data_IF_487538972713
#
_entry.id   IF_487538972713
#
_cell.length_a   1.000
_cell.length_b   1.000
_cell.length_c   1.000
_cell.angle_alpha   90.00
_cell.angle_beta   90.00
_cell.angle_gamma   90.00
#
_symmetry.space_group_name_H-M   'P 1'
#
loop_
_entity.id
_entity.type
_entity.pdbx_description
1 polymer ?
#
# COMPACT_ATOMS: atom_id res chain seq x y z
N UNK A 1 22.54 59.16 31.30
CA UNK A 1 22.33 59.31 29.69
C UNK A 1 21.97 58.95 28.46
N UNK A 2 20.99 57.90 28.43
CA UNK A 2 20.96 58.40 26.70
C UNK A 2 21.28 57.96 25.55
N UNK A 3 20.45 56.65 24.89
CA UNK A 3 19.32 56.27 24.66
C UNK A 3 19.06 55.20 23.88
N UNK A 4 17.96 54.54 23.67
CA UNK A 4 17.61 53.55 23.05
C UNK A 4 18.06 53.37 21.46
N UNK A 5 18.33 51.90 20.84
CA UNK A 5 17.76 52.06 19.32
C UNK A 5 17.75 50.48 19.29
N UNK A 6 15.88 50.06 19.31
CA UNK A 6 15.37 49.38 18.56
C UNK A 6 16.29 48.81 16.90
N UNK A 7 16.44 47.75 17.03
CA UNK A 7 16.57 46.80 15.78
C UNK A 7 16.31 45.40 15.77
N UNK A 8 14.90 45.37 15.71
CA UNK A 8 14.39 43.88 15.15
C UNK A 8 14.12 44.04 13.98
N UNK A 9 14.94 43.10 13.59
CA UNK A 9 14.73 42.03 12.35
C UNK A 9 15.78 41.36 11.81
N UNK A 10 15.88 39.80 11.82
CA UNK A 10 15.69 39.03 10.79
C UNK A 10 15.70 37.48 11.33
N UNK A 11 14.80 36.52 11.94
CA UNK A 11 14.32 35.33 11.87
C UNK A 11 15.35 34.71 11.07
N UNK A 12 16.69 33.92 11.15
CA UNK A 12 17.33 33.11 10.49
C UNK A 12 17.98 31.81 11.09
N UNK A 13 17.18 30.86 11.41
CA UNK A 13 17.68 29.73 11.60
C UNK A 13 16.33 29.03 11.05
N UNK A 14 15.80 28.78 9.96
CA UNK A 14 14.88 27.60 9.28
C UNK A 14 15.81 26.71 9.79
N UNK A 15 15.49 25.78 10.54
CA UNK A 15 15.88 24.76 10.76
C UNK A 15 14.65 23.79 9.42
N UNK A 16 14.97 24.01 8.08
CA UNK A 16 14.28 23.34 7.25
C UNK A 16 15.09 21.83 7.54
N UNK A 17 14.12 21.06 8.06
CA UNK A 17 13.55 19.65 7.91
C UNK A 17 13.44 19.92 6.32
N UNK A 18 14.52 19.06 5.61
CA UNK A 18 14.46 19.04 4.57
C UNK A 18 13.02 18.15 4.47
N UNK A 19 12.29 18.02 3.12
CA UNK A 19 11.24 16.95 3.51
C UNK A 19 12.04 15.61 2.97
N UNK A 20 12.10 14.77 4.13
CA UNK A 20 13.00 13.56 4.48
C UNK A 20 12.05 12.73 2.95
N UNK A 21 12.25 12.64 2.09
CA UNK A 21 11.59 11.96 1.09
C UNK A 21 12.50 10.51 1.31
N UNK A 22 11.85 9.70 1.88
CA UNK A 22 12.34 8.26 2.23
C UNK A 22 12.41 7.59 0.81
N UNK A 23 13.42 8.22 0.71
CA UNK A 23 14.07 6.52 -0.62
C UNK A 23 13.43 6.40 -2.04
N UNK A 24 13.94 6.96 -2.92
CA UNK A 24 13.45 6.36 -4.39
C UNK A 24 13.43 4.53 -4.40
N UNK A 25 12.41 4.15 -4.28
CA UNK A 25 12.13 2.74 -4.62
C UNK A 25 10.70 2.08 -4.34
N UNK A 26 9.98 2.51 -5.82
CA UNK A 26 8.90 1.24 -5.99
C UNK A 26 7.65 1.83 -5.29
N UNK A 27 7.35 3.30 -5.81
CA UNK A 27 5.98 3.68 -5.23
C UNK A 27 4.69 3.28 -5.88
N UNK A 28 4.53 1.84 -5.28
CA UNK A 28 3.21 1.22 -5.67
C UNK A 28 2.66 0.49 -4.25
N UNK A 29 2.00 1.46 -4.23
CA UNK A 29 1.97 1.21 -2.35
C UNK A 29 0.32 1.11 -2.39
N UNK A 30 -0.79 1.63 -3.29
CA UNK A 30 -1.89 1.25 -3.49
C UNK A 30 -2.19 0.52 -5.18
N UNK A 31 -3.07 -0.63 -4.64
CA UNK A 31 -3.63 -2.04 -5.41
C UNK A 31 -4.75 -1.66 -5.71
N UNK A 32 -5.57 -1.82 -6.73
CA UNK A 32 -6.96 -2.23 -6.61
C UNK A 32 -6.89 -3.80 -6.89
N UNK A 33 -8.04 -4.29 -6.10
CA UNK A 33 -8.88 -5.32 -6.55
C UNK A 33 -9.99 -5.40 -5.94
N UNK A 34 -10.43 -6.73 -6.65
CA UNK A 34 -12.08 -7.13 -6.79
C UNK A 34 -12.29 -8.38 -5.83
N UNK A 35 -13.12 -7.68 -5.19
CA UNK A 35 -13.88 -8.85 -4.36
C UNK A 35 -14.51 -9.83 -5.17
N UNK A 36 -14.35 -11.24 -5.32
CA UNK A 36 -14.24 -12.59 -5.78
C UNK A 36 -15.80 -12.69 -5.65
N UNK A 37 -16.79 -12.20 -4.21
CA UNK A 37 -17.94 -12.11 -4.12
C UNK A 37 -18.95 -11.02 -4.79
N UNK A 38 -18.87 -9.97 -4.87
CA UNK A 38 -19.47 -9.50 -5.24
C UNK A 38 -19.02 -8.35 -6.72
N UNK A 39 -17.89 -8.73 -7.02
CA UNK A 39 -17.32 -7.64 -8.08
C UNK A 39 -16.75 -6.67 -8.07
N UNK A 40 -16.86 -6.29 -6.54
CA UNK A 40 -16.42 -4.85 -6.38
C UNK A 40 -15.22 -4.56 -6.51
N UNK A 41 -15.07 -3.18 -6.56
CA UNK A 41 -13.50 -2.65 -6.74
C UNK A 41 -13.35 -2.56 -5.32
N UNK A 42 -12.17 -2.60 -4.51
CA UNK A 42 -11.41 -1.97 -3.36
C UNK A 42 -10.39 -1.43 -3.55
N UNK A 43 -9.83 -0.93 -2.89
CA UNK A 43 -8.05 0.15 -2.92
C UNK A 43 -7.45 -0.36 -1.46
N UNK A 44 -6.47 -1.20 -1.89
CA UNK A 44 -5.64 -1.70 -0.65
C UNK A 44 -4.19 -1.29 -0.48
N UNK A 45 -4.04 -0.73 0.27
CA UNK A 45 -2.39 -0.36 0.70
C UNK A 45 -1.75 -1.19 1.14
N UNK A 46 -0.80 -1.82 0.14
CA UNK A 46 -0.04 -2.89 0.59
C UNK A 46 1.68 -3.35 1.66
N UNK A 47 1.58 -1.44 2.80
CA UNK A 47 2.16 -1.23 3.24
C UNK A 47 1.22 -0.85 4.84
N UNK A 48 0.08 -0.50 4.54
CA UNK A 48 -0.43 -0.10 6.00
C UNK A 48 -1.62 -1.71 6.70
N UNK A 49 -1.69 -1.88 5.24
CA UNK A 49 -3.13 -2.86 5.40
C UNK A 49 -4.11 -2.11 5.11
N UNK A 50 -4.61 -0.99 4.99
CA UNK A 50 -5.81 -0.08 4.56
C UNK A 50 -6.73 -0.54 3.66
N UNK A 51 -7.55 -0.83 3.54
CA UNK A 51 -8.64 -1.34 2.29
C UNK A 51 -10.27 0.30 2.46
N UNK A 52 -9.90 1.01 1.27
CA UNK A 52 -10.98 1.69 0.76
C UNK A 52 -11.82 1.20 -0.27
N UNK A 53 -12.94 1.69 -0.40
CA UNK A 53 -13.89 1.73 -1.46
C UNK A 53 -13.34 2.81 -2.31
N UNK A 54 -13.49 4.24 -2.28
CA UNK A 54 -12.84 4.99 -3.04
C UNK A 54 -11.72 5.42 -3.15
N UNK A 55 -10.98 5.92 -4.64
CA UNK A 55 -9.45 5.87 -4.74
C UNK A 55 -8.93 6.76 -4.15
N UNK A 56 -8.02 6.73 -3.00
CA UNK A 56 -7.20 7.69 -2.64
C UNK A 56 -6.56 8.65 -3.39
N UNK A 57 -6.92 10.02 -3.13
CA UNK A 57 -6.59 10.96 -3.99
C UNK A 57 -4.63 11.07 -3.63
N UNK A 58 -4.17 11.42 -4.99
CA UNK A 58 -2.57 12.14 -4.88
C UNK A 58 -1.87 10.86 -4.33
N UNK A 59 -2.17 9.68 -4.64
CA UNK A 59 -1.69 8.28 -4.28
C UNK A 59 -1.66 7.71 -5.90
N UNK A 60 -0.32 7.09 -6.16
CA UNK A 60 -0.15 6.14 -7.38
C UNK A 60 -0.83 4.53 -6.91
N UNK A 61 -1.86 3.98 -7.77
CA UNK A 61 -2.84 2.85 -7.81
C UNK A 61 -2.67 2.45 -8.83
N UNK A 62 -2.18 1.10 -8.62
CA UNK A 62 -1.89 -0.34 -9.02
C UNK A 62 -2.75 -0.71 -9.71
N UNK A 63 -3.57 -0.46 -10.87
CA UNK A 63 -5.36 -1.14 -11.26
C UNK A 63 -5.43 -2.69 -11.63
N UNK A 64 -6.00 -3.33 -11.65
CA UNK A 64 -6.05 -4.43 -12.05
C UNK A 64 -5.75 -4.57 -13.52
N UNK A 65 -4.66 -5.53 -13.82
CA UNK A 65 -4.56 -6.02 -15.35
C UNK A 65 -4.33 -7.28 -15.24
N UNK A 66 -4.45 -7.72 -17.45
CA UNK A 66 -4.47 -9.21 -16.92
C UNK A 66 -3.39 -10.24 -16.94
N UNK A 67 -2.00 -9.48 -17.03
CA UNK A 67 -0.69 -9.98 -16.33
C UNK A 67 -0.99 -10.06 -14.46
N UNK A 68 -1.66 -9.84 -13.94
CA UNK A 68 -1.49 -9.69 -12.46
C UNK A 68 -1.93 -10.76 -11.86
N UNK A 69 -1.48 -11.28 -10.71
CA UNK A 69 -1.27 -12.50 -10.19
C UNK A 69 -1.36 -11.73 -8.20
N UNK A 70 -2.11 -12.08 -7.45
CA UNK A 70 -2.55 -12.35 -6.24
C UNK A 70 -1.51 -13.12 -5.64
N UNK A 71 -0.88 -12.98 -5.12
CA UNK A 71 -0.22 -14.01 -4.11
C UNK A 71 -0.40 -13.90 -3.03
N UNK A 72 -1.52 -14.88 -2.52
CA UNK A 72 -2.38 -15.11 -1.37
C UNK A 72 -1.72 -16.64 -0.56
N UNK A 73 -1.76 -16.19 0.73
CA UNK A 73 -1.64 -17.44 1.81
C UNK A 73 -2.35 -18.28 1.90
N UNK A 74 -2.70 -19.84 1.87
CA UNK A 74 -3.79 -20.89 2.21
C UNK A 74 -2.83 -21.10 4.10
N UNK A 75 -3.79 -21.20 4.98
CA UNK A 75 -3.65 -21.57 6.18
C UNK A 75 -3.55 -22.78 6.47
N UNK A 76 -4.88 -23.57 5.44
CA UNK A 76 -4.90 -25.11 5.34
C UNK A 76 -3.45 -26.28 4.86
N UNK A 77 -3.04 -25.62 4.19
CA UNK A 77 -1.74 -26.04 3.48
C UNK A 77 -0.33 -25.72 3.92
N UNK A 78 -0.56 -24.25 4.23
CA UNK A 78 0.92 -23.27 4.90
C UNK A 78 1.36 -23.40 3.97
N UNK A 79 0.77 -22.84 2.71
CA UNK A 79 1.26 -22.77 1.07
C UNK A 79 0.89 -21.19 0.46
N UNK A 80 1.77 -20.30 0.01
CA UNK A 80 0.85 -19.41 -0.71
C UNK A 80 0.63 -20.41 -2.44
N UNK A 81 -0.49 -19.71 -2.49
CA UNK A 81 -1.63 -19.73 -4.28
C UNK A 81 -1.05 -18.46 -5.08
N UNK A 82 -1.81 -18.63 -6.16
CA UNK A 82 -1.55 -16.92 -6.51
C UNK A 82 -2.98 -17.62 -7.90
N UNK A 83 -3.80 -16.27 -7.60
CA UNK A 83 -4.70 -16.16 -8.05
C UNK A 83 -4.81 -15.01 -9.19
N UNK A 84 -5.80 -15.22 -10.03
CA UNK A 84 -5.89 -14.43 -11.63
C UNK A 84 -7.00 -14.06 -11.88
N UNK A 85 -7.30 -12.23 -11.32
CA UNK A 85 -8.29 -12.15 -11.38
C UNK A 85 -9.35 -12.00 -12.72
N UNK A 86 -8.31 -11.87 -14.01
CA UNK A 86 -8.52 -11.47 -15.31
C UNK A 86 -8.79 -13.26 -16.02
N UNK A 87 -8.12 -14.13 -15.61
CA UNK A 87 -8.53 -15.81 -16.10
C UNK A 87 -9.47 -16.57 -15.04
N UNK A 88 -9.80 -15.78 -13.95
CA UNK A 88 -10.02 -16.29 -12.07
C UNK A 88 -9.76 -17.99 -12.03
N UNK A 89 -8.21 -18.44 -12.02
CA UNK A 89 -7.41 -19.30 -12.30
C UNK A 89 -6.69 -18.91 -11.00
N UNK A 90 -6.37 -20.37 -10.07
CA UNK A 90 -5.77 -19.92 -9.18
C UNK A 90 -4.47 -21.92 -9.39
N UNK A 91 -3.19 -20.92 -9.04
CA UNK A 91 -2.21 -21.98 -9.60
C UNK A 91 -1.08 -21.66 -7.66
N UNK A 92 -0.71 -23.10 -7.83
CA UNK A 92 0.41 -23.09 -6.67
C UNK A 92 1.73 -22.97 -6.99
N UNK A 93 2.04 -23.01 -7.92
CA UNK A 93 3.59 -22.33 -8.89
C UNK A 93 3.31 -20.54 -9.01
N UNK A 94 4.46 -19.95 -8.07
CA UNK A 94 4.81 -18.78 -8.50
C UNK A 94 4.50 -18.66 -10.27
N UNK A 95 3.30 -17.73 -10.91
CA UNK A 95 3.90 -17.89 -12.82
C UNK A 95 4.84 -16.78 -12.38
N UNK A 96 5.73 -16.95 -14.21
CA UNK A 96 7.06 -16.29 -14.61
C UNK A 96 6.60 -15.12 -15.03
N UNK A 97 7.45 -14.00 -15.22
CA UNK A 97 7.22 -13.09 -16.46
C UNK A 97 5.44 -12.29 -16.13
N UNK A 98 4.74 -12.53 -14.99
CA UNK A 98 3.67 -12.08 -14.64
C UNK A 98 4.14 -10.83 -12.96
N UNK A 99 3.15 -10.25 -12.96
CA UNK A 99 2.86 -8.91 -12.03
C UNK A 99 2.61 -9.68 -10.85
N UNK A 100 2.76 -9.89 -9.80
CA UNK A 100 2.85 -10.65 -8.68
C UNK A 100 2.54 -9.30 -7.20
N UNK A 101 1.49 -9.49 -7.00
CA UNK A 101 0.99 -8.32 -5.98
C UNK A 101 0.83 -9.30 -4.56
N UNK A 102 1.75 -8.81 -3.88
CA UNK A 102 2.06 -9.73 -2.06
C UNK A 102 0.59 -9.64 -1.36
N UNK A 103 -0.75 -9.95 -1.78
CA UNK A 103 -1.95 -9.60 -0.55
C UNK A 103 -2.03 -10.57 0.33
N UNK A 104 -1.13 -11.67 0.47
CA UNK A 104 -0.41 -11.85 1.40
C UNK A 104 -0.12 -11.40 3.02
N UNK A 105 0.51 -10.05 3.03
CA UNK A 105 0.64 -9.31 3.68
C UNK A 105 -0.67 -8.85 4.29
N UNK A 106 -1.57 -8.24 3.60
CA UNK A 106 -2.60 -7.88 3.88
C UNK A 106 -3.49 -9.12 4.79
N UNK A 107 -3.63 -10.02 4.46
CA UNK A 107 -4.40 -11.27 4.90
C UNK A 107 -4.11 -11.45 6.63
N UNK A 108 -2.17 -11.33 6.84
CA UNK A 108 -2.05 -11.28 8.20
C UNK A 108 -1.94 -9.89 8.88
N UNK A 109 -2.27 -9.02 8.21
CA UNK A 109 -2.34 -7.74 8.89
C UNK A 109 -4.03 -7.47 9.56
N UNK A 110 -4.52 -8.02 8.89
CA UNK A 110 -5.89 -8.21 8.94
C UNK A 110 -6.40 -9.30 9.72
N UNK A 111 -5.98 -10.19 9.85
CA UNK A 111 -5.88 -11.22 11.13
C UNK A 111 -5.20 -11.17 12.29
N UNK A 112 -4.25 -9.66 12.90
CA UNK A 112 -4.25 -9.16 13.98
C UNK A 112 -4.89 -8.42 14.48
N UNK A 113 -6.00 -8.08 13.53
CA UNK A 113 -6.87 -6.64 14.28
C UNK A 113 -8.01 -7.30 14.41
N UNK A 114 -8.22 -8.51 14.41
CA UNK A 114 -9.11 -9.63 14.93
C UNK A 114 -8.81 -10.37 16.09
N UNK A 115 -8.20 -9.62 17.03
CA UNK A 115 -8.28 -10.39 18.07
C UNK A 115 -9.34 -10.55 19.39
N UNK A 116 -9.98 -11.80 19.68
CA UNK A 116 -11.02 -12.05 20.46
C UNK A 116 -10.77 -11.40 21.35
N UNK A 117 -11.91 -10.65 22.27
CA UNK A 117 -12.29 -10.70 23.63
C UNK A 117 -13.28 -9.90 23.40
#
# INVERSE_FOLDING_TARGET
MSQAQDYECRSHHVDEQEPRIPGSSTRLEWVEIIEPRTRERMYANLVTGECVWDPPAGVRIKRTSEDQWWELFDPNTSRFYYYSAASQRTVWHRPQNCDIIPLAKLQTLKQNTESPR
#
